data_IF_563847116531
#
_entry.id   IF_563847116531
#
_cell.length_a   1.000
_cell.length_b   1.000
_cell.length_c   1.000
_cell.angle_alpha   90.00
_cell.angle_beta   90.00
_cell.angle_gamma   90.00
#
_symmetry.space_group_name_H-M   'P 1'
#
loop_
_entity.id
_entity.type
_entity.pdbx_description
1 polymer ?
#
# COMPACT_ATOMS: atom_id res chain seq x y z
N UNK A 1 16.85 -10.94 18.79
CA UNK A 1 17.62 -11.67 17.48
C UNK A 1 17.72 -10.34 16.85
N UNK A 2 19.12 -9.73 16.37
CA UNK A 2 18.36 -8.87 14.87
C UNK A 2 17.81 -9.79 13.63
N UNK A 3 17.96 -11.06 13.37
CA UNK A 3 17.55 -11.17 11.97
C UNK A 3 16.30 -11.60 11.87
N UNK A 4 15.80 -11.93 13.35
CA UNK A 4 14.38 -12.45 13.42
C UNK A 4 13.54 -11.01 13.44
N UNK A 5 14.13 -9.58 13.96
CA UNK A 5 13.22 -8.47 14.06
C UNK A 5 13.43 -8.03 12.41
N UNK A 6 14.47 -8.59 11.51
CA UNK A 6 14.79 -7.65 10.29
C UNK A 6 13.12 -8.45 9.58
N UNK A 7 13.83 -10.06 9.68
CA UNK A 7 12.31 -11.03 8.76
C UNK A 7 10.84 -10.48 8.75
N UNK A 8 10.63 -10.09 10.31
CA UNK A 8 9.62 -9.65 10.43
C UNK A 8 8.87 -8.60 10.36
N UNK A 9 10.14 -7.67 10.02
CA UNK A 9 9.94 -6.20 9.60
C UNK A 9 9.74 -6.16 7.71
N UNK A 10 10.43 -7.22 7.02
CA UNK A 10 9.88 -7.15 5.76
C UNK A 10 9.00 -8.22 5.36
N UNK A 11 8.25 -9.17 6.19
CA UNK A 11 7.06 -9.67 6.17
C UNK A 11 5.94 -8.50 6.28
N UNK A 12 6.18 -8.01 7.27
CA UNK A 12 5.30 -6.89 7.41
C UNK A 12 4.69 -5.71 6.76
N UNK A 13 5.99 -5.47 6.47
CA UNK A 13 5.87 -4.36 5.03
C UNK A 13 5.79 -4.89 3.85
N UNK A 14 6.03 -5.66 2.98
CA UNK A 14 5.61 -6.50 2.50
C UNK A 14 3.92 -6.54 2.63
N UNK A 15 3.16 -7.12 3.86
CA UNK A 15 1.61 -7.13 3.54
C UNK A 15 1.41 -6.09 3.94
N UNK A 16 1.70 -4.78 4.29
CA UNK A 16 1.55 -3.13 4.15
C UNK A 16 1.34 -2.75 2.64
N UNK A 17 2.14 -3.32 1.84
CA UNK A 17 2.43 -2.43 0.61
C UNK A 17 0.87 -3.39 -0.39
N UNK A 18 1.09 -4.57 -0.30
CA UNK A 18 -0.38 -5.43 -0.38
C UNK A 18 -1.59 -5.22 -0.40
N UNK A 19 -1.33 -4.52 0.93
CA UNK A 19 -2.69 -4.16 1.37
C UNK A 19 -2.96 -2.66 0.87
N UNK A 20 -2.30 -1.87 1.03
CA UNK A 20 -2.60 -0.28 0.36
C UNK A 20 -2.43 -0.36 -1.12
N UNK A 21 -2.42 -1.55 -1.99
CA UNK A 21 -2.62 -1.18 -3.22
C UNK A 21 -4.20 -1.93 -3.48
N UNK A 22 -4.41 -2.67 -2.55
CA UNK A 22 -5.35 -3.92 -2.62
C UNK A 22 -6.88 -2.99 -2.58
N UNK A 23 -6.17 -1.86 -1.26
CA UNK A 23 -7.24 -1.13 -1.13
C UNK A 23 -7.64 0.21 -1.62
N UNK A 24 -6.23 0.84 -2.60
CA UNK A 24 -6.21 1.31 -3.55
C UNK A 24 -7.39 1.06 -4.89
N UNK A 25 -7.18 0.08 -5.23
CA UNK A 25 -8.15 -0.38 -6.25
C UNK A 25 -9.40 -1.21 -5.82
N UNK A 26 -9.37 -1.38 -4.93
CA UNK A 26 -11.07 -1.49 -4.35
C UNK A 26 -11.39 -0.05 -4.46
N UNK A 27 -11.03 0.54 -3.89
CA UNK A 27 -11.68 2.26 -3.78
C UNK A 27 -11.83 2.96 -5.46
N UNK A 28 -10.62 2.97 -5.81
CA UNK A 28 -11.17 3.23 -7.38
C UNK A 28 -12.25 2.40 -8.10
N UNK A 29 -12.24 1.06 -7.86
CA UNK A 29 -13.37 0.41 -8.64
C UNK A 29 -14.39 0.82 -7.89
N UNK A 30 -14.68 0.84 -6.73
CA UNK A 30 -15.85 1.45 -5.85
C UNK A 30 -16.53 2.67 -6.88
N UNK A 31 -15.73 3.49 -6.92
CA UNK A 31 -15.73 4.76 -7.23
C UNK A 31 -15.83 4.84 -8.65
N UNK A 32 -15.72 3.93 -9.77
CA UNK A 32 -16.21 3.69 -11.00
C UNK A 32 -17.65 3.06 -11.17
N UNK A 33 -17.80 2.05 -9.80
CA UNK A 33 -19.11 1.43 -10.08
C UNK A 33 -20.54 2.29 -9.07
N UNK A 34 -20.01 4.06 -8.87
CA UNK A 34 -20.29 4.53 -8.16
C UNK A 34 -20.98 5.06 -7.00
N UNK A 35 -20.16 4.35 -6.12
CA UNK A 35 -20.30 4.36 -4.71
C UNK A 35 -19.14 5.23 -4.21
N UNK A 36 -20.11 5.68 -3.12
CA UNK A 36 -19.92 6.97 -2.15
C UNK A 36 -18.48 5.89 -1.78
N UNK A 37 -17.13 7.14 -1.61
CA UNK A 37 -15.64 6.46 -0.88
C UNK A 37 -16.19 6.59 0.68
N UNK A 38 -16.88 7.17 1.11
CA UNK A 38 -17.26 7.34 2.44
C UNK A 38 -18.13 5.93 3.00
N UNK A 39 -19.38 5.82 2.38
CA UNK A 39 -19.70 4.60 2.35
C UNK A 39 -19.20 3.70 2.52
N UNK A 40 -18.65 3.43 1.30
CA UNK A 40 -17.73 2.19 1.14
C UNK A 40 -16.88 1.75 2.50
N UNK A 41 -16.10 3.25 2.73
CA UNK A 41 -15.27 2.49 3.96
C UNK A 41 -16.25 2.17 5.48
N UNK A 42 -17.08 2.96 5.14
CA UNK A 42 -18.19 2.29 6.23
C UNK A 42 -18.18 1.10 6.72
N UNK A 43 -18.56 0.49 4.75
CA UNK A 43 -19.16 -0.98 4.95
C UNK A 43 -18.12 -1.94 5.06
N UNK A 44 -16.62 -1.10 4.44
CA UNK A 44 -15.84 -2.23 4.46
C UNK A 44 -15.19 -2.62 6.09
N UNK A 45 -15.26 -1.47 6.78
CA UNK A 45 -14.84 -1.24 8.07
C UNK A 45 -15.22 -1.90 9.07
N UNK A 46 -16.72 -2.69 8.94
CA UNK A 46 -16.93 -3.56 9.54
C UNK A 46 -17.05 -4.84 8.92
N UNK A 47 -16.40 -5.21 7.70
CA UNK A 47 -16.71 -6.30 7.07
C UNK A 47 -15.43 -6.80 6.79
N UNK A 48 -15.38 -8.41 6.33
CA UNK A 48 -13.87 -8.97 5.99
C UNK A 48 -12.67 -8.72 5.34
N UNK A 49 -12.99 -7.56 4.36
CA UNK A 49 -12.11 -6.65 4.25
C UNK A 49 -11.19 -6.02 4.46
N UNK A 50 -11.46 -5.62 5.78
CA UNK A 50 -10.89 -4.53 6.56
C UNK A 50 -9.48 -4.75 7.02
N UNK A 51 -8.69 -3.71 6.92
CA UNK A 51 -7.55 -3.82 6.74
C UNK A 51 -6.93 -2.65 7.69
N UNK A 52 -5.22 -2.50 8.24
CA UNK A 52 -5.14 -1.76 8.98
C UNK A 52 -4.21 -0.45 7.74
N UNK A 53 -4.10 -0.88 6.76
CA UNK A 53 -3.47 0.19 5.83
C UNK A 53 -4.63 0.86 5.29
N UNK A 54 -6.19 0.81 5.47
CA UNK A 54 -7.89 0.91 4.73
C UNK A 54 -7.70 1.73 6.32
N UNK A 55 -7.65 1.58 7.54
CA UNK A 55 -8.25 1.89 8.50
C UNK A 55 -7.15 3.41 8.81
N UNK A 56 -5.93 3.35 8.85
CA UNK A 56 -5.15 4.36 8.87
C UNK A 56 -4.70 5.23 8.30
N UNK A 57 -4.51 5.00 7.13
CA UNK A 57 -3.83 5.23 5.87
C UNK A 57 -4.56 5.39 4.22
N UNK A 58 -5.76 5.56 4.22
CA UNK A 58 -6.54 5.26 3.50
C UNK A 58 -6.51 6.67 2.44
N UNK A 59 -6.16 5.86 1.09
CA UNK A 59 -5.85 7.17 0.15
C UNK A 59 -6.90 8.20 -0.59
N UNK A 60 -7.96 7.73 0.53
CA UNK A 60 -8.93 8.97 -0.42
C UNK A 60 -9.03 9.86 0.54
N UNK A 61 -9.37 10.83 0.32
CA UNK A 61 -9.07 12.24 1.37
C UNK A 61 -10.61 12.27 1.83
N UNK A 62 -10.54 13.05 2.73
CA UNK A 62 -11.72 13.64 3.32
C UNK A 62 -12.56 12.47 4.65
N UNK A 63 -11.95 11.58 4.78
CA UNK A 63 -12.80 10.33 5.28
C UNK A 63 -11.71 10.27 6.75
N UNK A 64 -10.23 9.27 7.07
CA UNK A 64 -9.46 9.37 7.63
C UNK A 64 -8.56 10.39 7.88
N UNK A 65 -9.02 11.25 9.03
CA UNK A 65 -8.30 12.42 9.53
C UNK A 65 -6.73 12.35 9.41
N UNK A 66 -6.17 11.55 9.61
CA UNK A 66 -4.60 11.27 9.87
C UNK A 66 -3.90 10.82 8.47
N UNK A 67 -4.59 10.56 7.60
CA UNK A 67 -4.19 9.96 6.48
C UNK A 67 -3.31 10.78 5.82
N UNK A 68 -2.39 10.53 4.95
CA UNK A 68 -1.38 11.38 4.25
C UNK A 68 -1.97 11.63 2.77
N UNK A 69 -3.15 11.05 2.49
CA UNK A 69 -4.11 11.51 1.14
C UNK A 69 -4.74 13.41 1.37
N UNK A 70 -4.69 12.98 2.82
CA UNK A 70 -5.27 14.82 3.52
C UNK A 70 -4.35 16.35 3.28
N UNK A 71 -3.06 15.24 3.21
CA UNK A 71 -1.93 16.61 2.95
C UNK A 71 -1.59 16.45 1.70
N UNK A 72 -1.88 16.15 0.59
CA UNK A 72 -1.34 15.86 -0.52
C UNK A 72 -0.24 15.17 -0.83
N UNK A 73 -0.39 13.58 0.02
CA UNK A 73 0.24 12.61 0.16
C UNK A 73 1.87 12.81 0.47
N UNK A 74 2.37 13.83 1.88
CA UNK A 74 2.92 13.84 2.10
C UNK A 74 3.62 13.13 2.67
N UNK A 75 4.90 12.48 2.96
CA UNK A 75 5.12 11.38 2.77
C UNK A 75 5.45 11.37 4.67
N UNK A 76 4.65 9.87 5.33
CA UNK A 76 5.02 9.62 6.40
C UNK A 76 6.13 8.53 6.11
N UNK A 77 5.65 7.48 5.35
CA UNK A 77 6.42 6.26 4.97
C UNK A 77 6.44 6.45 3.46
N UNK A 78 7.41 6.88 2.55
CA UNK A 78 7.29 7.05 1.10
C UNK A 78 7.73 5.94 0.42
N UNK A 79 7.34 6.57 -0.96
CA UNK A 79 7.14 5.62 -1.98
C UNK A 79 8.70 4.51 -2.34
N UNK A 80 9.78 5.76 -1.86
CA UNK A 80 10.66 5.04 -1.90
C UNK A 80 11.25 3.79 -1.01
N UNK A 81 10.78 4.10 -0.03
CA UNK A 81 11.33 3.14 0.97
C UNK A 81 10.46 2.37 0.83
N UNK A 82 8.87 1.91 0.64
CA UNK A 82 8.34 0.80 0.40
C UNK A 82 8.76 0.58 -0.35
N UNK A 83 9.23 0.70 -2.04
CA UNK A 83 10.11 0.48 -2.99
C UNK A 83 11.20 -0.75 -2.47
N UNK A 84 11.84 0.08 -1.46
CA UNK A 84 13.12 -0.93 -1.17
C UNK A 84 12.57 -1.84 -0.22
N UNK A 85 11.98 -1.58 0.45
CA UNK A 85 11.15 -3.33 1.00
C UNK A 85 10.68 -4.01 0.43
N UNK A 86 9.92 -3.81 -0.56
CA UNK A 86 8.97 -4.96 -1.14
C UNK A 86 10.73 -5.35 -2.43
N UNK A 87 11.44 -4.97 -2.29
CA UNK A 87 12.67 -5.19 -3.23
C UNK A 87 13.28 -6.21 -2.14
N UNK A 88 13.38 -6.02 -0.92
CA UNK A 88 13.61 -6.52 0.00
C UNK A 88 13.25 -8.12 0.43
N UNK A 89 12.25 -7.91 0.28
CA UNK A 89 11.09 -8.74 0.00
C UNK A 89 10.94 -10.07 -0.51
N UNK A 90 11.32 -9.56 -1.60
CA UNK A 90 11.44 -10.59 -2.84
C UNK A 90 13.03 -11.24 -2.71
N UNK A 91 14.05 -10.57 -2.09
CA UNK A 91 15.25 -10.77 -2.00
C UNK A 91 15.24 -12.17 -1.30
N UNK A 92 14.45 -11.91 -0.14
CA UNK A 92 14.33 -12.86 1.15
C UNK A 92 13.47 -14.40 0.54
N UNK A 93 12.49 -14.36 0.12
CA UNK A 93 11.49 -14.89 -0.37
C UNK A 93 12.25 -15.89 -1.48
N UNK A 94 13.04 -15.16 -2.26
CA UNK A 94 14.11 -16.14 -3.40
C UNK A 94 14.97 -17.00 -2.63
N UNK A 95 15.51 -16.13 -1.14
CA UNK A 95 16.96 -17.37 -0.79
C UNK A 95 15.90 -18.32 0.41
N UNK A 96 14.81 -18.47 0.61
CA UNK A 96 13.87 -19.41 1.27
C UNK A 96 12.87 -20.32 0.23
N UNK A 97 13.58 -20.09 -1.22
CA UNK A 97 12.56 -20.78 -2.08
C UNK A 97 10.88 -20.39 -1.64
N UNK A 98 10.46 -19.41 -1.36
CA UNK A 98 9.26 -19.11 -1.38
C UNK A 98 8.74 -18.23 -2.42
N UNK A 99 7.82 -18.47 -3.44
CA UNK A 99 6.95 -17.70 -4.38
C UNK A 99 5.68 -17.11 -3.67
N UNK A 100 6.52 -15.62 -4.12
CA UNK A 100 5.00 -13.92 -3.37
C UNK A 100 5.01 -13.72 -4.24
N UNK A 101 3.69 -14.12 -5.52
CA UNK A 101 3.44 -13.34 -6.28
C UNK A 101 2.66 -12.09 -6.24
N UNK A 102 1.72 -11.81 -4.72
CA UNK A 102 1.26 -10.52 -4.95
C UNK A 102 2.67 -10.11 -4.45
N UNK A 103 3.50 -10.33 -3.51
CA UNK A 103 4.43 -9.10 -3.39
C UNK A 103 5.38 -8.97 -4.21
N UNK A 104 5.96 -9.75 -5.40
CA UNK A 104 6.09 -9.27 -6.64
C UNK A 104 5.58 -8.37 -7.38
N UNK A 105 4.42 -8.41 -7.50
CA UNK A 105 3.48 -7.31 -8.49
C UNK A 105 3.50 -6.08 -7.49
N UNK A 106 3.67 -6.18 -6.32
CA UNK A 106 3.93 -4.81 -5.52
C UNK A 106 4.80 -4.23 -5.83
N UNK A 107 6.20 -4.93 -5.83
CA UNK A 107 7.46 -4.70 -5.61
C UNK A 107 7.64 -4.33 -7.22
N UNK A 108 6.68 -4.63 -8.05
CA UNK A 108 6.93 -4.20 -9.72
C UNK A 108 6.36 -2.62 -9.92
N UNK A 109 4.68 -2.31 -8.91
CA UNK A 109 4.19 -1.33 -9.33
C UNK A 109 5.35 -0.32 -8.48
N UNK A 110 5.37 -0.22 -6.92
CA UNK A 110 6.29 0.54 -7.05
C UNK A 110 7.51 0.98 -7.17
N UNK A 111 8.15 0.29 -7.66
CA UNK A 111 9.80 0.53 -8.42
C UNK A 111 9.04 1.24 -9.43
N UNK A 112 7.98 1.01 -10.54
CA UNK A 112 7.74 1.64 -11.58
C UNK A 112 7.27 3.34 -11.01
N UNK A 113 6.51 3.63 -9.91
CA UNK A 113 5.83 4.46 -9.37
C UNK A 113 7.02 5.48 -9.15
N UNK A 114 8.11 4.80 -8.60
CA UNK A 114 9.16 5.51 -7.68
C UNK A 114 10.16 6.13 -8.86
N UNK A 115 9.90 5.38 -9.85
CA UNK A 115 10.97 6.07 -11.29
C UNK A 115 10.23 6.54 -12.16
N UNK A 116 9.07 7.11 -11.83
CA UNK A 116 8.29 7.95 -12.87
C UNK A 116 8.21 9.22 -11.87
N UNK A 117 9.03 9.60 -10.78
CA UNK A 117 9.42 10.75 -10.24
C UNK A 117 7.84 10.93 -8.85
N UNK A 118 7.65 9.98 -8.23
CA UNK A 118 7.16 9.71 -7.13
C UNK A 118 7.40 9.36 -6.09
N UNK A 119 9.06 9.15 -6.10
CA UNK A 119 9.46 8.80 -4.89
C UNK A 119 9.88 9.20 -3.51
N UNK A 120 9.05 10.48 -3.32
CA UNK A 120 9.23 10.98 -2.09
C UNK A 120 7.59 11.37 -1.39
N UNK A 121 6.87 10.90 -2.18
CA UNK A 121 5.72 11.33 -1.61
C UNK A 121 5.26 9.72 -1.00
N UNK A 122 4.18 10.07 0.01
CA UNK A 122 3.67 8.63 0.96
C UNK A 122 3.45 7.57 0.13
N UNK A 123 3.56 6.11 0.51
CA UNK A 123 3.37 4.89 -0.26
C UNK A 123 2.07 5.34 -0.50
N UNK A 124 1.25 5.79 0.07
CA UNK A 124 -0.50 5.89 -0.28
C UNK A 124 -0.96 6.30 -1.60
N UNK A 125 0.28 7.00 -1.72
CA UNK A 125 -0.12 7.67 -3.39
C UNK A 125 0.24 6.86 -4.21
N UNK A 126 0.29 5.74 -4.20
CA UNK A 126 -0.13 4.32 -4.92
C UNK A 126 -1.05 4.44 -6.15
N UNK A 127 -2.23 4.86 -4.77
CA UNK A 127 -3.84 5.01 -5.53
C UNK A 127 -3.66 5.77 -7.19
N UNK A 128 -2.60 6.58 -7.33
CA UNK A 128 -2.02 7.87 -8.31
C UNK A 128 -1.96 6.61 -9.54
N UNK A 129 -1.20 5.73 -9.44
CA UNK A 129 -1.00 4.25 -10.45
C UNK A 129 -2.04 4.07 -10.95
N UNK A 130 -3.05 4.00 -10.15
CA UNK A 130 -4.27 2.40 -10.02
C UNK A 130 -4.88 3.19 -11.00
N UNK A 131 -5.12 4.13 -10.63
CA UNK A 131 -6.74 5.49 -11.10
C UNK A 131 -6.13 5.91 -12.07
N UNK A 132 -5.03 5.70 -12.97
CA UNK A 132 -4.38 6.14 -13.51
C UNK A 132 -4.50 7.56 -14.14
#
# INVERSE_FOLDING_TARGET
ESGSGQAAKICNNMMLGISIIATSEAFVMGQKLGLNPKTLFNIISTASGNCWAMQNHLPVPGIVETAASNRDFQAGFSVGMMAKDLRLAQVAAKSVDVSTPLGREAAALYTSFEENGNRDLDYSAIIKKISG
#
